data_IF_985652061079
#
_entry.id   IF_985652061079
#
_cell.length_a   1.000
_cell.length_b   1.000
_cell.length_c   1.000
_cell.angle_alpha   90.00
_cell.angle_beta   90.00
_cell.angle_gamma   90.00
#
_symmetry.space_group_name_H-M   'P 1'
#
loop_
_entity.id
_entity.type
_entity.pdbx_description
1 polymer ?
#
# COMPACT_ATOMS: atom_id res chain seq x y z
N UNK A 1 24.34 7.09 2.70
CA UNK A 1 23.46 5.88 1.97
C UNK A 1 23.85 4.39 2.00
N UNK A 2 23.17 3.67 2.71
CA UNK A 2 23.16 2.32 3.36
C UNK A 2 22.54 1.47 2.01
N UNK A 3 23.08 0.38 2.04
CA UNK A 3 22.14 -0.48 0.88
C UNK A 3 22.60 -1.77 1.67
N UNK A 4 20.99 -2.88 1.80
CA UNK A 4 21.22 -3.44 2.78
C UNK A 4 20.22 -4.60 1.82
N UNK A 5 20.84 -6.13 1.49
CA UNK A 5 20.21 -7.19 0.81
C UNK A 5 20.23 -8.32 1.39
N UNK A 6 18.75 -8.62 1.57
CA UNK A 6 18.82 -9.70 2.87
C UNK A 6 17.73 -11.22 2.26
N UNK A 7 18.46 -11.87 2.17
CA UNK A 7 17.92 -13.47 1.25
C UNK A 7 17.61 -14.48 2.60
N UNK A 8 16.16 -14.46 2.83
CA UNK A 8 15.78 -15.50 4.20
C UNK A 8 14.81 -16.21 3.78
N UNK A 9 15.12 -17.64 4.66
CA UNK A 9 14.78 -18.48 4.65
C UNK A 9 14.16 -19.13 5.58
N UNK A 10 12.55 -18.85 5.84
CA UNK A 10 11.80 -19.72 7.41
C UNK A 10 11.24 -18.53 7.92
N UNK A 11 11.70 -18.45 9.30
CA UNK A 11 10.88 -17.58 9.88
C UNK A 11 11.87 -15.73 10.80
N UNK A 12 11.83 -14.72 10.36
CA UNK A 12 12.71 -13.72 10.35
C UNK A 12 11.65 -12.41 10.61
N UNK A 13 12.55 -11.60 12.01
CA UNK A 13 11.94 -10.62 12.29
C UNK A 13 13.00 -9.17 11.94
N UNK A 14 13.69 -8.71 11.10
CA UNK A 14 14.45 -7.72 11.14
C UNK A 14 14.26 -6.73 11.89
N UNK A 15 14.93 -5.81 12.66
CA UNK A 15 14.50 -4.39 12.68
C UNK A 15 15.73 -3.69 12.40
N UNK A 16 15.53 -2.42 11.66
CA UNK A 16 16.17 -1.58 11.01
C UNK A 16 16.04 -0.18 11.50
N UNK A 17 17.40 0.54 11.91
CA UNK A 17 16.80 2.35 11.65
C UNK A 17 17.76 2.74 11.08
N UNK A 18 17.31 3.56 10.13
CA UNK A 18 19.07 4.54 9.57
C UNK A 18 17.92 6.02 9.75
N UNK A 19 19.21 7.00 9.86
CA UNK A 19 19.02 8.35 9.94
C UNK A 19 19.19 9.05 8.76
N UNK A 20 19.68 8.66 7.39
CA UNK A 20 20.19 8.91 6.40
C UNK A 20 19.62 7.78 5.42
N UNK A 21 19.52 8.59 3.82
CA UNK A 21 19.05 7.56 3.26
C UNK A 21 19.10 5.96 3.01
N UNK A 22 18.03 5.27 2.95
CA UNK A 22 18.36 4.02 2.58
C UNK A 22 17.72 2.59 1.41
N UNK A 23 18.67 2.17 1.26
CA UNK A 23 17.64 1.07 0.05
C UNK A 23 18.30 -0.19 0.66
N UNK A 24 16.77 -0.56 0.81
CA UNK A 24 16.84 -1.83 1.12
C UNK A 24 16.22 -2.87 0.09
N UNK A 25 16.69 -3.94 -0.23
CA UNK A 25 16.29 -4.97 -1.78
C UNK A 25 16.12 -6.80 -0.66
N UNK A 26 15.19 -7.09 -0.16
CA UNK A 26 14.65 -8.18 0.65
C UNK A 26 13.96 -9.08 0.16
N UNK A 27 14.37 -10.35 -0.15
CA UNK A 27 13.57 -11.55 -0.87
C UNK A 27 13.24 -12.46 0.12
N UNK A 28 12.75 -13.24 0.80
CA UNK A 28 12.15 -13.82 1.78
C UNK A 28 11.02 -14.56 1.33
N UNK A 29 11.43 -16.23 1.83
CA UNK A 29 10.57 -17.47 1.64
C UNK A 29 10.38 -18.16 3.29
N UNK A 30 8.79 -17.86 3.32
CA UNK A 30 8.31 -18.09 4.63
C UNK A 30 7.48 -17.36 5.33
N UNK A 31 8.00 -16.68 6.65
CA UNK A 31 7.38 -16.34 7.45
C UNK A 31 8.39 -14.31 7.62
N UNK A 32 7.84 -13.27 6.98
CA UNK A 32 8.93 -12.17 7.63
C UNK A 32 8.17 -11.05 7.83
N UNK A 33 8.61 -10.31 8.67
CA UNK A 33 8.26 -9.46 9.81
C UNK A 33 9.04 -8.58 9.73
N UNK A 34 9.45 -7.51 8.84
CA UNK A 34 10.29 -6.33 9.15
C UNK A 34 9.91 -5.30 9.09
N UNK A 35 11.08 -4.84 9.94
CA UNK A 35 10.46 -2.99 10.84
C UNK A 35 12.13 -1.70 10.17
N UNK A 36 11.02 -1.27 9.73
CA UNK A 36 12.41 -0.34 8.93
C UNK A 36 11.75 1.25 9.64
N UNK A 37 12.83 1.71 10.27
CA UNK A 37 12.80 3.08 10.22
C UNK A 37 13.90 4.18 9.39
N UNK A 38 13.38 5.17 8.69
CA UNK A 38 14.06 6.32 7.81
C UNK A 38 13.54 7.36 8.22
N UNK A 39 14.59 8.82 8.28
CA UNK A 39 14.57 9.88 8.62
C UNK A 39 14.28 10.65 7.50
N UNK A 40 14.89 10.51 6.52
CA UNK A 40 14.92 10.91 5.24
C UNK A 40 14.44 10.29 3.98
N UNK A 41 15.16 9.12 3.21
CA UNK A 41 14.43 8.83 2.55
C UNK A 41 14.50 7.54 2.52
N UNK A 42 13.50 6.26 2.24
CA UNK A 42 13.52 4.56 2.18
C UNK A 42 13.13 4.89 0.68
N UNK A 43 14.16 3.70 -0.24
CA UNK A 43 13.57 2.58 -0.70
C UNK A 43 13.84 1.67 -0.58
N UNK A 44 12.28 0.57 -1.14
CA UNK A 44 12.50 -0.52 -0.56
C UNK A 44 11.78 -1.63 -1.57
N UNK A 45 12.43 -2.84 -2.21
CA UNK A 45 12.37 -3.17 -3.24
C UNK A 45 11.94 -4.68 -1.97
N UNK A 46 11.12 -4.99 -2.14
CA UNK A 46 10.84 -6.37 -1.09
C UNK A 46 10.07 -7.72 -2.28
N UNK A 47 10.74 -8.69 -2.51
CA UNK A 47 9.67 -10.11 -3.11
C UNK A 47 9.60 -11.06 -2.03
N UNK A 48 8.19 -11.54 -1.77
CA UNK A 48 7.86 -12.36 -0.55
C UNK A 48 7.38 -13.66 -1.43
N UNK A 49 7.44 -14.58 -0.76
CA UNK A 49 6.55 -16.23 -0.92
C UNK A 49 6.77 -16.75 0.21
N UNK A 50 5.17 -16.52 0.72
CA UNK A 50 4.68 -17.18 2.16
C UNK A 50 3.91 -15.56 2.94
N UNK A 51 4.33 -15.29 3.96
CA UNK A 51 3.64 -14.71 5.06
C UNK A 51 4.72 -13.40 4.87
N UNK A 52 3.84 -12.21 4.43
CA UNK A 52 4.98 -11.13 4.88
C UNK A 52 4.12 -9.78 5.39
N UNK A 53 4.85 -9.20 6.44
CA UNK A 53 3.94 -8.02 7.14
C UNK A 53 5.29 -6.85 7.40
N UNK A 54 5.51 -5.90 6.32
CA UNK A 54 6.73 -5.21 6.64
C UNK A 54 5.51 -4.36 7.03
N UNK A 55 6.51 -3.23 8.15
CA UNK A 55 6.00 -2.13 8.78
C UNK A 55 7.05 -0.90 8.49
N UNK A 56 7.13 0.10 8.03
CA UNK A 56 7.78 1.24 7.51
C UNK A 56 7.09 2.62 8.45
N UNK A 57 8.32 3.06 8.64
CA UNK A 57 8.09 4.55 8.87
C UNK A 57 9.39 5.51 8.49
N UNK A 58 8.98 6.46 7.52
CA UNK A 58 9.64 7.41 6.96
C UNK A 58 8.68 8.93 7.56
N UNK A 59 9.82 9.91 7.31
CA UNK A 59 9.13 11.12 7.56
C UNK A 59 9.28 12.05 6.42
N UNK A 60 9.99 11.68 5.53
CA UNK A 60 10.07 12.54 4.34
C UNK A 60 9.61 11.61 2.80
N UNK A 61 11.09 10.99 2.84
CA UNK A 61 10.26 10.36 1.82
C UNK A 61 10.08 8.63 1.43
N UNK A 62 9.24 7.64 1.43
CA UNK A 62 8.91 6.55 1.24
C UNK A 62 8.94 6.30 -0.43
N UNK A 63 9.76 5.37 -1.05
CA UNK A 63 9.35 4.87 -2.20
C UNK A 63 9.06 3.00 -1.84
N UNK A 64 8.47 2.30 -2.09
CA UNK A 64 8.37 0.88 -2.05
C UNK A 64 8.12 0.07 -3.54
N UNK A 65 8.17 -1.02 -3.82
CA UNK A 65 7.85 -1.85 -4.85
C UNK A 65 8.46 -3.02 -4.28
N UNK A 66 6.75 -3.77 -4.06
CA UNK A 66 6.93 -5.00 -3.36
C UNK A 66 5.97 -6.05 -4.01
N UNK A 67 6.67 -6.92 -4.38
CA UNK A 67 6.10 -8.43 -5.05
C UNK A 67 5.38 -9.66 -3.95
N UNK A 68 4.40 -9.56 -3.71
CA UNK A 68 4.06 -11.06 -3.06
C UNK A 68 2.88 -12.26 -3.74
N UNK A 69 3.44 -13.32 -3.40
CA UNK A 69 2.90 -14.21 -3.78
C UNK A 69 1.99 -15.08 -2.40
N UNK A 70 0.96 -15.23 -1.91
CA UNK A 70 0.67 -15.61 -0.48
C UNK A 70 -0.66 -14.41 -0.17
N UNK A 71 0.10 -14.27 0.88
CA UNK A 71 -0.34 -13.54 2.36
C UNK A 71 0.60 -12.31 2.75
N UNK A 72 0.28 -10.92 2.05
CA UNK A 72 0.84 -9.32 2.53
C UNK A 72 0.25 -8.46 2.89
N UNK A 73 0.61 -7.95 4.00
CA UNK A 73 0.30 -7.21 5.02
C UNK A 73 0.92 -5.63 5.31
N UNK A 74 1.46 -5.29 4.22
CA UNK A 74 2.45 -4.10 4.92
C UNK A 74 1.71 -2.76 5.35
N UNK A 75 2.44 -2.30 6.08
CA UNK A 75 1.86 -1.35 7.11
C UNK A 75 3.24 -0.16 6.65
N UNK A 76 2.32 1.31 6.64
CA UNK A 76 3.48 2.62 6.24
C UNK A 76 2.78 3.33 6.41
N UNK A 77 3.93 4.38 6.88
CA UNK A 77 3.65 5.58 7.51
C UNK A 77 4.58 6.18 6.98
N UNK A 78 4.12 7.57 6.49
CA UNK A 78 4.80 8.55 5.70
C UNK A 78 4.50 9.76 6.44
N UNK A 79 5.08 11.01 6.39
CA UNK A 79 4.62 12.56 6.85
C UNK A 79 4.67 13.16 5.18
N UNK A 80 5.23 13.31 4.25
CA UNK A 80 5.58 14.10 2.77
C UNK A 80 5.30 13.73 1.94
N UNK A 81 5.61 12.33 1.52
CA UNK A 81 5.32 11.81 0.39
C UNK A 81 5.79 10.11 0.49
N UNK A 82 4.55 9.77 -0.15
CA UNK A 82 4.92 8.16 -0.37
C UNK A 82 4.42 7.79 -1.70
N UNK A 83 5.23 6.90 -2.30
CA UNK A 83 4.92 6.30 -3.38
C UNK A 83 5.34 4.89 -3.43
N UNK A 84 4.02 3.95 -3.49
CA UNK A 84 3.71 2.39 -3.52
C UNK A 84 3.57 2.03 -4.87
N UNK A 85 4.00 1.10 -5.38
CA UNK A 85 3.76 -0.05 -6.54
C UNK A 85 3.50 -1.43 -6.50
N UNK A 86 2.65 -1.96 -5.95
CA UNK A 86 2.49 -3.55 -5.11
C UNK A 86 1.99 -4.10 -6.16
N UNK A 87 2.47 -5.38 -6.32
CA UNK A 87 1.67 -6.47 -7.15
C UNK A 87 1.57 -7.97 -6.22
N UNK A 88 0.59 -8.38 -5.90
CA UNK A 88 0.15 -9.73 -5.35
C UNK A 88 -0.85 -10.53 -5.88
N UNK A 89 -0.36 -11.96 -5.77
CA UNK A 89 -1.02 -13.04 -5.88
C UNK A 89 -1.75 -13.52 -4.24
N UNK A 90 -2.76 -13.84 -4.21
CA UNK A 90 -2.97 -14.26 -2.59
C UNK A 90 -3.97 -13.35 -2.39
N UNK A 91 -3.45 -12.85 -1.09
CA UNK A 91 -4.20 -12.17 0.03
C UNK A 91 -3.69 -11.35 -0.12
N UNK A 92 -4.09 -10.11 0.00
CA UNK A 92 -3.01 -8.53 -0.12
C UNK A 92 -4.42 -7.35 1.10
N UNK A 93 -3.45 -6.82 2.08
CA UNK A 93 -4.14 -5.98 3.07
C UNK A 93 -3.01 -4.94 3.12
N UNK A 94 -3.21 -3.68 2.51
CA UNK A 94 -1.55 -3.12 2.81
C UNK A 94 -2.67 -1.64 3.50
N UNK A 95 -2.07 -1.57 4.61
CA UNK A 95 -2.44 -0.26 5.25
C UNK A 95 -1.74 0.95 4.65
N UNK A 96 -1.85 2.03 4.81
CA UNK A 96 -1.26 3.61 4.44
C UNK A 96 -1.48 4.54 4.96
N UNK A 97 -0.71 5.31 5.50
CA UNK A 97 -0.95 6.52 5.92
C UNK A 97 0.15 7.59 5.76
N UNK A 98 -0.87 8.78 4.81
CA UNK A 98 0.20 9.84 4.42
C UNK A 98 -0.55 11.22 5.25
N UNK A 99 0.47 12.19 5.43
CA UNK A 99 -0.20 13.10 5.37
C UNK A 99 -0.13 14.33 4.50
N UNK A 100 0.38 14.37 3.38
CA UNK A 100 0.91 15.55 2.30
C UNK A 100 0.62 14.80 0.98
N UNK A 101 0.68 13.90 0.73
CA UNK A 101 0.87 12.94 -0.72
C UNK A 101 1.17 11.95 -0.74
N UNK A 102 -0.10 10.94 -1.12
CA UNK A 102 0.04 9.54 -1.39
C UNK A 102 -0.07 9.05 -3.14
N UNK A 103 0.77 8.36 -3.37
CA UNK A 103 0.30 7.43 -5.04
C UNK A 103 0.70 6.72 -4.58
N UNK A 104 -0.41 5.57 -4.99
CA UNK A 104 -0.46 3.99 -4.86
C UNK A 104 -0.94 3.26 -6.24
N UNK A 105 -0.54 2.68 -7.10
CA UNK A 105 -0.42 1.73 -8.52
C UNK A 105 -0.31 0.17 -7.65
N UNK A 106 -0.96 -0.43 -7.54
CA UNK A 106 -1.50 -1.70 -7.27
C UNK A 106 -2.08 -2.88 -7.99
N UNK A 107 -1.56 -3.97 -8.10
CA UNK A 107 -2.13 -4.44 -8.89
C UNK A 107 -2.14 -6.24 -8.21
N UNK A 108 -3.67 -6.73 -8.01
CA UNK A 108 -3.98 -7.66 -7.59
C UNK A 108 -4.62 -8.89 -8.20
N UNK A 109 -4.09 -10.28 -7.74
CA UNK A 109 -4.87 -11.81 -8.21
C UNK A 109 -5.26 -12.28 -6.78
N UNK A 110 -7.15 -11.97 -6.66
CA UNK A 110 -7.72 -12.94 -5.20
C UNK A 110 -8.29 -11.97 -4.26
N UNK A 111 -7.75 -11.70 -3.49
CA UNK A 111 -8.07 -11.29 -2.52
C UNK A 111 -7.54 -9.70 -1.92
N UNK A 112 -7.55 -8.29 -2.22
CA UNK A 112 -7.57 -7.65 -1.94
C UNK A 112 -8.18 -6.30 -1.21
N UNK A 113 -7.57 -5.82 -0.65
CA UNK A 113 -8.14 -4.89 0.73
C UNK A 113 -7.33 -3.67 0.95
N UNK A 114 -7.27 -2.85 -0.02
CA UNK A 114 -6.23 -1.45 0.72
C UNK A 114 -7.20 -0.51 1.61
N UNK A 115 -6.47 -0.43 2.62
CA UNK A 115 -6.53 0.87 3.78
C UNK A 115 -5.81 1.88 3.47
N UNK A 116 -6.20 3.45 3.56
CA UNK A 116 -5.72 4.18 3.57
C UNK A 116 -5.83 5.15 3.95
N UNK A 117 -5.29 6.17 4.19
CA UNK A 117 -5.55 7.88 4.86
C UNK A 117 -4.37 8.82 4.89
N UNK A 118 -5.20 9.58 4.10
CA UNK A 118 -4.46 11.16 3.23
C UNK A 118 -4.67 11.91 4.26
N UNK A 119 -4.33 13.09 4.22
CA UNK A 119 -4.92 14.59 4.78
C UNK A 119 -5.07 15.16 3.53
N UNK A 120 -4.63 15.21 2.88
CA UNK A 120 -4.25 16.58 1.73
C UNK A 120 -4.39 16.25 0.51
N UNK A 121 -3.49 14.94 -0.12
CA UNK A 121 -3.97 14.48 -1.59
C UNK A 121 -3.35 12.90 -1.68
N UNK A 122 -4.19 12.38 -2.33
CA UNK A 122 -4.36 11.01 -2.69
C UNK A 122 -4.69 10.65 -3.85
N UNK A 123 -4.08 10.00 -4.79
CA UNK A 123 -4.28 9.17 -6.50
C UNK A 123 -3.77 7.69 -6.14
N UNK A 124 -4.56 7.02 -6.15
CA UNK A 124 -4.62 5.67 -6.39
C UNK A 124 -5.21 5.09 -8.01
N UNK A 125 -4.50 4.00 -8.74
CA UNK A 125 -4.71 3.07 -9.49
C UNK A 125 -4.56 1.92 -9.32
N UNK A 126 -5.79 1.25 -8.91
CA UNK A 126 -5.99 0.19 -8.48
C UNK A 126 -6.57 -1.25 -9.90
N UNK A 127 -5.73 -2.06 -9.98
CA UNK A 127 -6.34 -3.22 -10.79
C UNK A 127 -6.55 -4.43 -10.24
N UNK A 128 -7.60 -4.95 -10.18
CA UNK A 128 -7.95 -6.23 -9.23
C UNK A 128 -8.79 -7.33 -9.85
N UNK A 129 -8.42 -8.60 -10.28
CA UNK A 129 -9.10 -9.58 -10.14
C UNK A 129 -9.36 -10.11 -9.00
N UNK A 130 -10.80 -10.84 -8.71
CA UNK A 130 -11.18 -11.29 -7.34
C UNK A 130 -11.99 -10.53 -6.78
N UNK A 131 -11.94 -10.65 -5.39
CA UNK A 131 -12.30 -9.67 -4.25
C UNK A 131 -11.33 -8.08 -4.09
N UNK A 132 -12.33 -7.25 -4.26
CA UNK A 132 -11.78 -5.81 -4.19
C UNK A 132 -12.37 -5.08 -3.56
N UNK A 133 -11.70 -4.61 -1.84
CA UNK A 133 -12.49 -3.68 -0.99
C UNK A 133 -11.74 -2.46 -0.65
N UNK A 134 -11.52 -1.65 -1.32
CA UNK A 134 -10.65 -0.43 -0.83
C UNK A 134 -11.49 -0.10 -0.33
N UNK A 135 -10.79 0.77 1.19
CA UNK A 135 -11.16 2.08 2.17
C UNK A 135 -10.27 2.78 2.23
N UNK A 136 -10.96 4.31 1.81
CA UNK A 136 -10.32 5.38 1.58
C UNK A 136 -10.74 6.76 2.41
N UNK A 137 -10.23 7.21 3.27
CA UNK A 137 -9.96 8.33 3.83
C UNK A 137 -9.11 9.30 3.35
N UNK A 138 -9.88 10.47 2.77
CA UNK A 138 -9.07 11.31 2.15
C UNK A 138 -9.64 13.22 3.21
N UNK A 139 -8.79 13.70 3.35
CA UNK A 139 -9.26 15.54 3.99
C UNK A 139 -9.57 16.59 2.79
N UNK A 140 -9.11 16.57 1.93
CA UNK A 140 -8.60 17.60 1.05
C UNK A 140 -9.04 17.17 -0.62
N UNK A 141 -8.34 16.26 -0.84
CA UNK A 141 -8.18 15.71 -2.59
C UNK A 141 -8.04 14.35 -2.74
N UNK A 142 -8.89 13.60 -3.53
CA UNK A 142 -8.65 12.25 -3.61
C UNK A 142 -9.00 12.39 -5.13
N UNK A 143 -8.11 10.97 -6.08
CA UNK A 143 -8.59 10.99 -7.49
C UNK A 143 -7.82 9.34 -7.07
N UNK A 144 -9.22 8.49 -7.43
CA UNK A 144 -8.82 6.87 -8.01
C UNK A 144 -9.57 6.80 -9.06
N UNK A 145 -8.94 5.40 -9.97
CA UNK A 145 -9.26 5.03 -10.78
C UNK A 145 -8.79 3.63 -10.95
N UNK A 146 -9.81 2.76 -10.48
CA UNK A 146 -10.16 1.15 -9.89
C UNK A 146 -10.87 0.62 -11.18
N UNK A 147 -10.18 -0.52 -11.53
CA UNK A 147 -10.54 -1.60 -12.16
C UNK A 147 -10.71 -2.65 -11.47
N UNK A 148 -12.16 -3.59 -11.81
CA UNK A 148 -12.00 -5.27 -11.04
C UNK A 148 -12.88 -5.82 -11.81
N UNK A 149 -12.45 -7.01 -12.69
CA UNK A 149 -12.84 -8.17 -12.66
C UNK A 149 -13.27 -9.27 -11.22
N UNK A 150 -14.86 -9.11 -10.63
CA UNK A 150 -15.37 -10.08 -10.14
C UNK A 150 -16.06 -8.81 -9.10
N UNK A 151 -15.42 -8.95 -7.78
CA UNK A 151 -16.64 -8.39 -6.77
C UNK A 151 -15.71 -6.94 -6.02
N UNK A 152 -16.38 -5.97 -6.36
CA UNK A 152 -15.74 -4.67 -5.72
C UNK A 152 -17.06 -3.86 -4.89
N UNK A 153 -16.19 -3.64 -3.39
CA UNK A 153 -16.87 -2.87 -2.49
C UNK A 153 -16.21 -1.66 -2.29
N UNK A 154 -16.11 -0.34 -2.95
CA UNK A 154 -15.53 0.42 -2.23
C UNK A 154 -16.09 1.00 -1.32
N UNK A 155 -15.10 1.72 -0.30
CA UNK A 155 -15.72 3.00 0.44
C UNK A 155 -14.71 3.71 0.96
N UNK A 156 -15.48 4.92 0.29
CA UNK A 156 -14.82 6.06 1.15
C UNK A 156 -15.40 7.12 1.68
N UNK A 157 -14.67 7.88 2.47
CA UNK A 157 -15.16 9.44 3.21
C UNK A 157 -14.32 10.25 2.47
N UNK A 158 -14.80 11.24 2.06
CA UNK A 158 -13.87 12.62 1.74
C UNK A 158 -14.73 13.75 2.26
N UNK A 159 -13.94 14.43 3.18
CA UNK A 159 -14.19 15.35 3.71
C UNK A 159 -14.22 16.99 2.66
N UNK A 160 -14.04 17.24 1.37
CA UNK A 160 -14.06 17.92 0.46
C UNK A 160 -13.81 17.15 -1.25
N UNK A 161 -13.01 17.58 -2.02
CA UNK A 161 -13.01 16.94 -3.52
C UNK A 161 -12.91 15.56 -4.02
N UNK A 162 -13.91 15.14 -4.44
CA UNK A 162 -13.45 13.75 -5.78
C UNK A 162 -13.93 13.17 -6.76
N UNK A 163 -12.55 13.31 -7.21
CA UNK A 163 -12.94 12.13 -8.52
C UNK A 163 -12.31 10.83 -8.38
N UNK A 164 -13.10 9.86 -8.98
CA UNK A 164 -13.32 8.46 -9.01
C UNK A 164 -13.86 7.76 -10.23
N UNK A 165 -13.22 6.99 -10.70
CA UNK A 165 -13.50 6.38 -12.11
C UNK A 165 -13.21 4.98 -11.64
N UNK A 166 -14.52 4.45 -11.56
CA UNK A 166 -14.71 3.44 -11.28
C UNK A 166 -15.24 1.82 -11.95
N UNK A 167 -14.50 1.00 -12.72
CA UNK A 167 -14.76 0.32 -13.53
C UNK A 167 -15.25 -1.45 -13.33
N UNK A 168 -16.48 -1.70 -13.17
CA UNK A 168 -16.78 -3.19 -12.27
C UNK A 168 -17.02 -4.22 -13.51
N UNK A 169 -16.58 -5.20 -13.95
CA UNK A 169 -17.04 -5.94 -14.33
C UNK A 169 -17.37 -7.42 -13.51
N UNK A 170 -19.05 -7.51 -13.13
CA UNK A 170 -19.41 -8.42 -11.41
C UNK A 170 -19.97 -8.01 -10.72
N UNK A 171 -19.47 -7.92 -10.00
CA UNK A 171 -20.63 -7.17 -8.71
C UNK A 171 -20.26 -6.15 -8.16
N UNK A 172 -20.81 -5.10 -7.99
CA UNK A 172 -20.53 -3.66 -7.54
C UNK A 172 -21.13 -3.12 -6.45
N UNK A 173 -20.95 -2.54 -5.11
CA UNK A 173 -21.60 -2.30 -4.15
C UNK A 173 -20.89 -1.01 -3.49
N UNK A 174 -20.83 0.08 -3.75
CA UNK A 174 -19.70 1.63 -3.29
C UNK A 174 -20.89 1.97 -2.10
N UNK A 175 -19.74 2.60 -1.16
CA UNK A 175 -20.51 3.19 -0.10
C UNK A 175 -19.23 4.76 -0.18
N UNK A 176 -20.00 5.86 -0.15
CA UNK A 176 -19.29 6.69 0.03
C UNK A 176 -20.24 8.11 0.48
N UNK A 177 -19.10 8.22 1.74
CA UNK A 177 -19.68 9.58 2.59
C UNK A 177 -18.90 10.96 1.81
N UNK A 178 -19.77 12.08 1.74
CA UNK A 178 -19.04 13.21 1.19
C UNK A 178 -19.88 14.23 2.05
N UNK A 179 -18.99 15.06 2.88
CA UNK A 179 -18.91 16.09 3.90
C UNK A 179 -19.77 17.23 3.64
N UNK A 180 -19.62 17.37 2.05
CA UNK A 180 -20.14 18.42 1.48
C UNK A 180 -21.51 18.32 0.65
N UNK A 181 -21.98 17.68 0.71
CA UNK A 181 -22.96 16.80 -0.08
C UNK A 181 -24.95 16.53 0.80
#
# INVERSE_FOLDING_TARGET
MTVTEDDTLGVYFPISYDKDKKRSEDDALGVYFPISYDKDKKRSEDDALGVYFPISYDKDKKRSEDDALGVYFPISYDKTKKRSEDDALGVYFPISYDKDKKRSEDDALGVYFPISYDKDKKRSEDDALGVYMPTSYDGDKKRSEDDTLGVYFPISYDDDKKRSEDDALGVYFPISYDKDK
#
